data_IF_793480787155
#
_entry.id   IF_793480787155
#
_cell.length_a   1.000
_cell.length_b   1.000
_cell.length_c   1.000
_cell.angle_alpha   90.00
_cell.angle_beta   90.00
_cell.angle_gamma   90.00
#
_symmetry.space_group_name_H-M   'P 1'
#
loop_
_entity.id
_entity.type
_entity.pdbx_description
1 polymer ?
#
# COMPACT_ATOMS: atom_id res chain seq x y z
N UNK A 1 -2.36 -6.91 19.11
CA UNK A 1 -3.63 -7.41 19.48
C UNK A 1 -4.28 -6.27 19.42
N UNK A 2 -4.33 -5.11 19.86
CA UNK A 2 -4.92 -3.78 20.42
C UNK A 2 -5.26 -3.37 18.61
N UNK A 3 -4.10 -2.83 17.89
CA UNK A 3 -4.10 -2.06 16.66
C UNK A 3 -5.12 -3.14 15.63
N UNK A 4 -4.87 -4.37 15.38
CA UNK A 4 -5.17 -5.23 14.58
C UNK A 4 -7.49 -5.50 15.01
N UNK A 5 -7.70 -5.45 16.66
CA UNK A 5 -8.34 -5.36 16.71
C UNK A 5 -9.52 -3.67 16.06
N UNK A 6 -8.83 -3.27 16.20
CA UNK A 6 -9.25 -1.68 16.17
C UNK A 6 -9.38 -1.53 14.62
N UNK A 7 -8.91 -2.18 13.62
CA UNK A 7 -8.97 -2.48 12.14
C UNK A 7 -10.05 -2.86 11.97
N UNK A 8 -10.33 -4.01 12.68
CA UNK A 8 -11.54 -5.19 12.02
C UNK A 8 -12.78 -4.68 11.63
N UNK A 9 -13.10 -4.92 10.41
CA UNK A 9 -14.59 -4.67 10.16
C UNK A 9 -14.68 -3.25 9.97
N UNK A 10 -13.60 -2.48 9.45
CA UNK A 10 -13.76 -0.61 8.80
C UNK A 10 -13.57 -1.58 7.41
N UNK A 11 -14.08 -0.90 6.13
CA UNK A 11 -13.80 -0.82 4.67
C UNK A 11 -12.64 -0.68 4.23
N UNK A 12 -11.96 -1.43 3.43
CA UNK A 12 -10.60 -1.77 2.48
C UNK A 12 -10.35 0.01 2.30
N UNK A 13 -11.26 0.94 1.87
CA UNK A 13 -11.23 1.98 0.90
C UNK A 13 -11.89 2.81 1.46
N UNK A 14 -12.49 2.96 2.39
CA UNK A 14 -13.71 4.17 2.43
C UNK A 14 -12.69 5.11 3.23
N UNK A 15 -11.63 5.03 3.60
CA UNK A 15 -10.57 6.08 4.08
C UNK A 15 -9.66 6.80 3.52
N UNK A 16 -9.19 5.82 2.28
CA UNK A 16 -8.46 6.34 0.92
C UNK A 16 -8.81 7.58 -0.11
N UNK A 17 -10.19 8.36 0.58
CA UNK A 17 -10.38 9.12 -0.20
C UNK A 17 -10.28 10.38 0.47
N UNK A 18 -8.94 11.26 0.57
CA UNK A 18 -9.20 12.51 1.94
C UNK A 18 -9.72 12.94 2.04
N UNK A 19 -10.35 12.93 3.45
CA UNK A 19 -10.77 13.70 4.61
C UNK A 19 -9.53 14.88 4.59
N UNK A 20 -10.70 16.35 5.04
CA UNK A 20 -9.19 17.79 5.43
C UNK A 20 -9.65 16.70 7.31
N UNK A 21 -8.23 16.98 7.10
CA UNK A 21 -8.03 17.15 9.21
C UNK A 21 -7.27 15.31 9.21
N UNK A 22 -6.80 14.87 8.50
CA UNK A 22 -5.92 13.84 8.37
C UNK A 22 -4.63 14.00 9.34
N UNK A 23 -4.49 13.16 10.61
CA UNK A 23 -3.26 13.54 11.04
C UNK A 23 -1.93 12.56 10.19
N UNK A 24 -0.42 12.93 10.59
CA UNK A 24 0.64 12.81 9.97
C UNK A 24 0.58 10.95 10.71
N UNK A 25 1.03 10.32 10.08
CA UNK A 25 0.87 8.68 10.72
C UNK A 25 1.86 8.70 12.05
N UNK A 26 2.48 9.55 12.19
CA UNK A 26 3.74 10.16 13.78
C UNK A 26 2.42 10.27 13.88
N UNK A 27 1.87 11.04 13.90
CA UNK A 27 0.27 11.56 15.25
C UNK A 27 -0.22 10.75 15.49
N UNK A 28 -0.70 9.29 14.35
CA UNK A 28 -1.67 8.76 14.51
C UNK A 28 -0.77 7.51 15.46
N UNK A 29 0.23 7.22 15.14
CA UNK A 29 0.94 6.36 15.99
C UNK A 29 1.21 6.29 17.43
N UNK A 30 1.42 7.87 17.69
CA UNK A 30 1.74 8.76 19.08
C UNK A 30 0.16 8.45 19.92
N UNK A 31 -1.06 8.82 19.04
CA UNK A 31 -2.45 8.90 19.54
C UNK A 31 -2.68 7.22 20.33
N UNK A 32 -2.31 6.68 19.25
CA UNK A 32 -2.63 5.37 19.31
C UNK A 32 -2.41 4.40 20.73
N UNK A 33 -0.68 5.36 21.20
CA UNK A 33 -0.06 4.99 22.56
C UNK A 33 0.90 4.25 22.03
N UNK A 34 1.56 4.10 20.70
CA UNK A 34 2.84 3.51 21.21
C UNK A 34 4.18 4.35 21.57
N UNK A 35 4.82 3.68 22.26
CA UNK A 35 6.70 4.46 22.84
C UNK A 35 7.06 4.79 21.65
N UNK A 36 7.55 5.76 21.60
CA UNK A 36 9.17 6.36 20.93
C UNK A 36 9.67 5.27 20.52
N UNK A 37 10.66 4.30 21.06
CA UNK A 37 11.40 3.43 20.86
C UNK A 37 10.52 2.25 19.66
N UNK A 38 9.11 2.03 20.31
CA UNK A 38 8.98 1.48 18.85
C UNK A 38 8.46 2.07 17.80
N UNK A 39 7.93 3.17 17.83
CA UNK A 39 7.49 4.07 16.50
C UNK A 39 9.47 4.68 15.70
N UNK A 40 10.80 4.44 16.66
CA UNK A 40 11.53 4.76 15.52
C UNK A 40 12.41 3.62 15.48
N UNK A 41 12.01 2.21 16.03
CA UNK A 41 13.05 1.32 16.08
C UNK A 41 12.19 0.34 15.33
N UNK A 42 10.96 0.57 14.73
CA UNK A 42 10.80 -0.50 13.87
C UNK A 42 9.46 0.11 12.88
N UNK A 43 8.11 1.34 13.19
CA UNK A 43 7.89 1.87 12.58
C UNK A 43 8.09 2.42 11.24
N UNK A 44 9.23 3.36 11.88
CA UNK A 44 9.74 4.57 10.93
C UNK A 44 10.85 3.30 9.89
N UNK A 45 11.31 2.38 10.15
CA UNK A 45 12.77 1.72 9.09
C UNK A 45 11.82 1.10 8.10
N UNK A 46 10.46 0.65 8.61
CA UNK A 46 9.71 -0.38 8.02
C UNK A 46 8.60 0.75 7.27
N UNK A 47 7.94 1.40 7.71
CA UNK A 47 7.08 2.31 6.48
C UNK A 47 7.95 3.26 5.67
N UNK A 48 9.29 4.00 6.14
CA UNK A 48 10.07 4.75 4.90
C UNK A 48 10.51 3.37 3.57
N UNK A 49 10.34 2.34 4.05
CA UNK A 49 11.03 0.83 3.27
C UNK A 49 9.85 0.94 2.20
N UNK A 50 8.81 1.12 2.73
CA UNK A 50 7.14 1.20 1.67
C UNK A 50 6.67 2.32 1.21
N UNK A 51 6.86 3.59 1.99
CA UNK A 51 6.77 5.18 0.96
C UNK A 51 7.32 5.58 0.68
N UNK A 52 8.59 5.60 1.17
CA UNK A 52 10.25 6.19 0.52
C UNK A 52 10.23 7.65 1.54
N UNK A 53 8.96 7.23 2.60
CA UNK A 53 9.21 9.12 3.09
C UNK A 53 9.29 9.10 4.63
N UNK A 54 9.40 9.95 5.40
CA UNK A 54 9.46 10.10 6.73
C UNK A 54 8.25 9.96 7.25
N UNK A 55 7.86 9.93 8.88
CA UNK A 55 6.24 9.17 9.11
C UNK A 55 5.47 10.82 9.36
N UNK A 56 6.41 11.66 9.40
CA UNK A 56 5.55 13.25 9.70
C UNK A 56 4.76 13.89 8.28
N UNK A 57 5.55 13.19 6.86
CA UNK A 57 4.92 13.24 5.46
C UNK A 57 4.50 11.98 4.96
N UNK A 58 3.70 11.26 5.70
CA UNK A 58 2.46 10.23 5.28
C UNK A 58 1.45 9.86 5.54
N UNK A 59 0.48 9.76 5.39
CA UNK A 59 -0.85 9.85 5.15
C UNK A 59 -1.44 8.94 6.56
N UNK A 60 -1.95 9.09 7.57
CA UNK A 60 -2.64 8.10 8.60
C UNK A 60 -3.54 7.11 7.70
N UNK A 61 -4.14 7.19 6.71
CA UNK A 61 -5.15 6.45 6.43
C UNK A 61 -4.51 5.78 5.44
N UNK A 62 -3.06 5.81 5.09
CA UNK A 62 -2.49 5.05 3.92
C UNK A 62 -1.68 4.57 4.40
N UNK A 63 -1.43 4.65 6.25
CA UNK A 63 -0.55 4.25 7.26
C UNK A 63 -1.59 2.97 7.44
N UNK A 64 -3.06 3.09 8.13
CA UNK A 64 -4.17 2.06 7.93
C UNK A 64 -3.94 1.04 6.93
N UNK A 65 -4.48 1.55 5.50
CA UNK A 65 -4.90 0.97 4.52
C UNK A 65 -3.49 -0.73 4.52
N UNK A 66 -2.24 0.29 4.31
CA UNK A 66 -0.91 -0.94 4.16
C UNK A 66 -1.04 -2.06 5.32
N UNK A 67 -1.47 -1.27 6.72
CA UNK A 67 -1.09 -2.04 7.83
C UNK A 67 -2.14 -3.29 7.82
N UNK A 68 -3.14 -3.14 7.17
CA UNK A 68 -4.72 -4.03 7.38
C UNK A 68 -4.13 -4.94 6.31
N UNK A 69 -3.65 -4.67 4.96
CA UNK A 69 -3.37 -5.38 4.07
C UNK A 69 -2.47 -6.64 4.91
N UNK A 70 -1.32 -5.98 5.65
CA UNK A 70 -0.73 -6.65 6.02
C UNK A 70 -1.04 -8.32 6.71
N UNK A 71 -1.77 -7.16 7.54
CA UNK A 71 -2.55 -8.22 8.72
C UNK A 71 -4.25 -9.69 8.40
N UNK A 72 -4.96 -8.82 7.21
CA UNK A 72 -5.79 -9.39 7.19
C UNK A 72 -5.96 -10.36 5.72
N UNK A 73 -4.97 -10.17 5.04
CA UNK A 73 -5.24 -11.13 3.68
C UNK A 73 -4.28 -11.90 3.85
N UNK A 74 -4.86 -13.58 3.75
CA UNK A 74 -3.58 -14.78 3.29
C UNK A 74 -2.88 -14.01 2.19
N UNK A 75 -1.14 -13.53 2.71
CA UNK A 75 -0.21 -13.30 1.54
C UNK A 75 -0.26 -14.74 0.74
N UNK A 76 -0.38 -15.22 -0.81
CA UNK A 76 -0.16 -15.79 -1.76
C UNK A 76 0.61 -15.21 -2.96
N UNK A 77 1.62 -16.12 -3.03
CA UNK A 77 2.17 -16.20 -4.11
C UNK A 77 1.56 -17.26 -5.52
N UNK A 78 1.36 -16.42 -6.59
CA UNK A 78 0.67 -17.41 -7.54
C UNK A 78 1.80 -18.63 -7.78
N UNK A 79 0.99 -19.68 -8.24
CA UNK A 79 1.51 -20.99 -8.03
C UNK A 79 3.00 -20.84 -9.63
N UNK A 80 2.50 -20.02 -10.63
CA UNK A 80 3.93 -19.63 -11.77
C UNK A 80 5.05 -18.33 -11.79
N UNK A 81 4.37 -17.89 -10.18
CA UNK A 81 5.63 -16.52 -10.00
C UNK A 81 4.75 -15.65 -10.10
N UNK A 82 5.92 -14.75 -9.53
CA UNK A 82 4.61 -13.05 -9.66
C UNK A 82 4.55 -12.61 -11.42
N UNK A 83 5.34 -13.00 -11.82
CA UNK A 83 5.55 -12.96 -13.14
C UNK A 83 3.83 -13.40 -14.43
N UNK A 84 3.38 -14.31 -13.54
CA UNK A 84 2.25 -15.13 -14.13
C UNK A 84 0.95 -13.69 -14.39
N UNK A 85 0.77 -12.85 -13.27
CA UNK A 85 -0.02 -12.16 -13.27
C UNK A 85 -0.11 -10.96 -14.62
N UNK A 86 1.26 -9.76 -15.11
CA UNK A 86 1.61 -9.67 -16.09
C UNK A 86 1.06 -10.34 -17.25
N UNK A 87 1.81 -11.60 -17.23
CA UNK A 87 1.37 -12.38 -18.53
C UNK A 87 -0.26 -12.75 -18.96
N UNK A 88 -1.30 -13.02 -17.85
CA UNK A 88 -2.66 -12.94 -17.65
C UNK A 88 -2.88 -11.43 -17.86
N UNK A 89 -2.54 -10.28 -17.90
CA UNK A 89 -3.48 -9.40 -18.31
C UNK A 89 -3.03 -8.83 -19.83
N UNK A 90 -1.52 -9.33 -20.33
CA UNK A 90 -1.40 -9.15 -21.51
C UNK A 90 -2.13 -10.24 -22.51
N UNK A 91 -2.22 -11.27 -22.01
CA UNK A 91 -3.34 -12.30 -23.05
C UNK A 91 -4.83 -11.45 -22.93
N UNK A 92 -5.39 -11.34 -22.18
CA UNK A 92 -6.40 -10.62 -21.96
C UNK A 92 -6.67 -9.65 -22.63
N UNK A 93 -5.28 -8.53 -22.92
CA UNK A 93 -5.45 -7.37 -23.92
C UNK A 93 -5.37 -7.54 -25.33
N UNK A 94 -4.29 -8.40 -25.54
CA UNK A 94 -4.30 -9.13 -26.95
C UNK A 94 -5.55 -9.49 -27.75
N UNK A 95 -6.25 -10.01 -26.68
CA UNK A 95 -7.54 -10.94 -27.22
C UNK A 95 -8.73 -9.99 -27.44
N UNK A 96 -8.63 -8.48 -27.02
CA UNK A 96 -9.57 -7.73 -27.76
C UNK A 96 -9.42 -6.68 -28.81
N UNK A 97 -7.94 -7.55 -29.74
CA UNK A 97 -7.36 -6.65 -30.79
C UNK A 97 -7.26 -5.03 -31.16
N UNK A 98 -7.49 -4.79 -29.65
CA UNK A 98 -7.43 -3.08 -29.55
C UNK A 98 -5.65 -2.37 -28.55
N UNK A 99 -4.86 -3.58 -28.85
CA UNK A 99 -3.69 -3.43 -27.84
C UNK A 99 -2.39 -4.12 -28.14
N UNK A 100 -1.37 -3.25 -28.94
CA UNK A 100 -0.01 -4.08 -29.10
C UNK A 100 0.69 -3.80 -28.03
N UNK A 101 1.20 -4.62 -27.13
CA UNK A 101 2.44 -4.87 -26.01
C UNK A 101 3.90 -4.25 -26.64
N UNK A 102 4.36 -3.18 -26.37
CA UNK A 102 5.84 -3.56 -26.96
C UNK A 102 6.84 -3.13 -25.75
N UNK A 103 7.75 -4.18 -25.48
CA UNK A 103 8.79 -4.17 -24.56
C UNK A 103 10.18 -3.11 -24.53
N UNK A 104 10.81 -2.84 -24.33
CA UNK A 104 11.69 -2.42 -23.60
C UNK A 104 11.41 -0.54 -25.02
N UNK A 105 10.44 -0.07 -25.27
CA UNK A 105 10.01 0.80 -25.91
C UNK A 105 10.38 2.05 -24.83
N UNK A 106 10.92 3.13 -25.57
CA UNK A 106 11.17 4.47 -24.42
C UNK A 106 10.16 5.52 -24.84
N UNK A 107 9.55 6.42 -24.23
CA UNK A 107 8.44 7.06 -24.34
C UNK A 107 9.50 8.48 -24.06
N UNK A 108 9.59 9.03 -24.88
CA UNK A 108 9.86 10.74 -25.62
C UNK A 108 9.30 11.36 -25.25
N UNK A 109 7.85 11.60 -24.81
CA UNK A 109 6.79 12.28 -24.90
C UNK A 109 5.82 11.90 -24.13
N UNK A 110 4.94 12.55 -23.06
CA UNK A 110 3.90 12.41 -22.13
C UNK A 110 2.47 13.43 -22.70
N UNK A 111 1.67 13.42 -23.56
CA UNK A 111 0.59 14.28 -23.63
C UNK A 111 -0.49 14.51 -23.10
#
# INVERSE_FOLDING_TARGET
ARLRLAMQGKDVTQNLAAPQGELSTLEYLRAFGFSDNMIERFFRPFYRGIFLADLQDQSSAMFEFVFRMLLEEPTSLPSDGISSVPKQLAARAERTGKCTIEFNARADNVT
#
